data_IF_616500049530
#
_entry.id   IF_616500049530
#
_cell.length_a   1.000
_cell.length_b   1.000
_cell.length_c   1.000
_cell.angle_alpha   90.00
_cell.angle_beta   90.00
_cell.angle_gamma   90.00
#
_symmetry.space_group_name_H-M   'P 1'
#
loop_
_entity.id
_entity.type
_entity.pdbx_description
1 polymer ?
#
# COMPACT_ATOMS: atom_id res chain seq x y z
N UNK A 1 15.95 10.33 -15.05
CA UNK A 1 17.31 10.28 -14.96
C UNK A 1 17.70 9.07 -16.14
N UNK A 2 18.58 9.45 -16.86
CA UNK A 2 19.55 8.79 -17.51
C UNK A 2 21.25 8.28 -17.26
N UNK A 3 21.04 7.50 -16.26
CA UNK A 3 22.04 6.69 -15.67
C UNK A 3 23.17 6.21 -16.83
N UNK A 4 24.20 6.58 -16.76
CA UNK A 4 24.98 6.17 -17.69
C UNK A 4 26.33 5.15 -16.80
N UNK A 5 25.56 3.81 -16.34
CA UNK A 5 26.39 3.23 -15.04
C UNK A 5 27.87 2.97 -15.26
N UNK A 6 28.34 3.10 -16.62
CA UNK A 6 29.70 2.63 -16.66
C UNK A 6 30.75 3.14 -17.49
N UNK A 7 31.04 4.36 -17.41
CA UNK A 7 32.57 4.68 -18.00
C UNK A 7 33.41 3.84 -17.28
N UNK A 8 33.96 3.37 -17.52
CA UNK A 8 35.61 2.45 -17.17
C UNK A 8 36.54 3.64 -16.66
N UNK A 9 37.32 3.25 -16.06
CA UNK A 9 38.25 4.30 -15.87
C UNK A 9 39.18 4.35 -16.64
N UNK A 10 39.58 3.83 -17.91
CA UNK A 10 40.54 3.86 -18.86
C UNK A 10 39.38 4.25 -20.55
N UNK A 11 39.31 5.26 -20.50
CA UNK A 11 38.37 5.93 -21.50
C UNK A 11 39.13 6.24 -22.79
N UNK A 12 39.10 4.80 -23.95
CA UNK A 12 40.15 4.85 -24.63
C UNK A 12 39.63 4.82 -25.96
N UNK A 13 38.42 4.85 -25.99
CA UNK A 13 37.86 4.91 -27.56
C UNK A 13 37.21 6.81 -27.39
N UNK A 14 36.73 7.05 -28.67
CA UNK A 14 36.48 8.94 -28.74
C UNK A 14 35.19 8.82 -28.34
N UNK A 15 34.02 7.46 -28.14
CA UNK A 15 32.97 7.86 -27.63
C UNK A 15 32.64 8.01 -26.48
N UNK A 16 33.53 6.98 -25.75
CA UNK A 16 33.86 6.68 -24.08
C UNK A 16 34.54 8.23 -23.51
N UNK A 17 35.25 9.00 -24.39
CA UNK A 17 36.03 10.19 -23.94
C UNK A 17 34.50 11.43 -24.04
N UNK A 18 33.57 11.72 -25.10
CA UNK A 18 32.81 12.32 -25.26
C UNK A 18 31.15 11.90 -24.05
N UNK A 19 30.97 10.25 -24.02
CA UNK A 19 30.36 10.31 -22.99
C UNK A 19 31.05 10.45 -21.15
N UNK A 20 32.27 11.08 -21.12
CA UNK A 20 32.55 11.37 -19.84
C UNK A 20 32.52 13.00 -19.42
N UNK A 21 31.64 13.65 -20.51
CA UNK A 21 31.02 14.79 -20.06
C UNK A 21 29.76 14.68 -19.56
N UNK A 22 29.34 13.41 -19.46
CA UNK A 22 28.21 13.84 -18.57
C UNK A 22 28.74 12.53 -17.44
N UNK A 23 29.55 12.25 -16.92
CA UNK A 23 30.03 11.33 -15.93
C UNK A 23 29.31 12.09 -14.30
N UNK A 24 28.45 11.48 -14.02
CA UNK A 24 27.67 11.66 -12.84
C UNK A 24 28.48 11.91 -11.84
N UNK A 25 29.82 11.32 -11.48
CA UNK A 25 30.40 11.10 -10.31
C UNK A 25 31.34 12.46 -10.02
N UNK A 26 31.48 13.33 -11.08
CA UNK A 26 32.00 14.73 -11.15
C UNK A 26 30.70 15.88 -10.49
N UNK A 27 29.53 15.40 -9.90
CA UNK A 27 28.56 16.17 -9.11
C UNK A 27 28.77 17.02 -8.53
N UNK A 28 28.70 18.34 -8.16
CA UNK A 28 29.54 19.15 -7.20
C UNK A 28 28.58 19.37 -6.48
N UNK A 29 29.17 19.07 -4.83
CA UNK A 29 28.46 18.60 -4.13
C UNK A 29 27.18 20.03 -3.06
N UNK A 30 27.68 20.91 -3.74
CA UNK A 30 26.59 22.26 -3.61
C UNK A 30 25.32 22.42 -4.11
N UNK A 31 25.59 22.02 -5.71
CA UNK A 31 24.77 21.99 -7.02
C UNK A 31 24.71 20.55 -7.82
N UNK A 32 23.62 19.51 -6.87
CA UNK A 32 23.55 18.20 -8.30
C UNK A 32 23.05 18.49 -9.23
N UNK A 33 22.62 19.19 -9.76
CA UNK A 33 22.36 19.48 -11.10
C UNK A 33 23.67 19.74 -12.27
N UNK A 34 24.93 20.46 -11.05
CA UNK A 34 26.40 21.02 -11.81
C UNK A 34 27.06 19.84 -11.74
N UNK A 35 27.74 19.26 -13.28
CA UNK A 35 29.10 18.37 -13.13
C UNK A 35 30.09 19.61 -13.54
N UNK A 36 31.23 19.49 -12.41
CA UNK A 36 32.45 20.04 -12.60
C UNK A 36 33.50 19.21 -14.01
N UNK A 37 33.50 19.97 -14.82
CA UNK A 37 33.89 19.52 -16.20
C UNK A 37 35.09 20.74 -16.94
N UNK A 38 36.22 20.51 -16.55
CA UNK A 38 37.45 21.23 -17.24
C UNK A 38 37.33 20.94 -18.65
N UNK A 39 37.37 22.23 -19.33
CA UNK A 39 37.21 21.93 -20.87
C UNK A 39 39.22 21.76 -21.24
N UNK A 40 39.92 21.92 -20.22
CA UNK A 40 40.90 21.20 -20.89
C UNK A 40 41.62 19.44 -20.90
N UNK A 41 40.43 19.09 -19.84
CA UNK A 41 40.49 17.40 -19.89
C UNK A 41 40.22 16.89 -21.82
N UNK A 42 39.49 17.74 -22.13
CA UNK A 42 38.93 16.64 -23.32
C UNK A 42 39.36 17.48 -24.58
N UNK A 43 39.93 17.08 -26.03
CA UNK A 43 39.91 16.97 -27.08
C UNK A 43 39.39 18.49 -27.42
N UNK A 44 40.05 19.53 -28.47
CA UNK A 44 39.32 20.41 -29.18
C UNK A 44 37.94 20.83 -29.86
N UNK A 45 37.90 18.95 -30.31
CA UNK A 45 36.78 18.71 -31.22
C UNK A 45 35.76 18.77 -30.05
N UNK A 46 35.89 18.08 -29.17
CA UNK A 46 34.51 18.22 -27.99
C UNK A 46 34.63 19.34 -27.21
N UNK A 47 35.56 20.30 -27.06
CA UNK A 47 35.57 21.70 -26.07
C UNK A 47 34.08 22.76 -26.37
N UNK A 48 34.17 22.84 -27.50
CA UNK A 48 32.39 23.26 -28.09
C UNK A 48 31.43 22.69 -27.33
N UNK A 49 31.56 21.55 -27.36
CA UNK A 49 30.08 20.60 -26.67
C UNK A 49 30.51 21.17 -24.53
N UNK A 50 31.31 20.87 -24.62
CA UNK A 50 31.65 21.70 -22.71
C UNK A 50 31.44 22.62 -22.70
N UNK A 51 31.34 23.64 -23.88
CA UNK A 51 31.38 25.23 -23.73
C UNK A 51 29.79 25.17 -23.79
N UNK A 52 29.14 24.64 -24.72
CA UNK A 52 27.34 24.78 -24.96
C UNK A 52 26.54 24.02 -23.59
N UNK A 53 27.53 22.68 -22.90
CA UNK A 53 26.55 22.29 -21.98
C UNK A 53 26.78 23.65 -20.61
N UNK A 54 28.35 24.20 -20.28
CA UNK A 54 28.07 25.02 -19.19
C UNK A 54 27.65 26.27 -19.38
N UNK A 55 27.58 26.56 -21.03
CA UNK A 55 26.32 27.68 -21.11
C UNK A 55 24.97 27.47 -20.93
N UNK A 56 24.67 26.25 -21.24
CA UNK A 56 22.73 25.89 -21.00
C UNK A 56 22.62 26.07 -19.55
N UNK A 57 23.68 25.41 -18.64
CA UNK A 57 23.22 25.18 -16.94
C UNK A 57 23.78 26.41 -16.36
N UNK A 58 24.36 27.75 -17.17
CA UNK A 58 24.24 28.87 -16.76
C UNK A 58 23.23 29.48 -16.85
N UNK A 59 21.99 29.48 -17.94
CA UNK A 59 20.52 30.01 -18.17
C UNK A 59 19.94 30.06 -17.09
N UNK A 60 19.32 31.31 -16.64
CA UNK A 60 18.76 31.13 -15.28
C UNK A 60 16.93 30.36 -15.52
N UNK A 61 16.89 30.17 -16.37
CA UNK A 61 15.59 29.56 -16.47
C UNK A 61 15.23 28.17 -16.28
N UNK A 62 16.53 27.68 -17.11
CA UNK A 62 16.76 26.31 -17.21
C UNK A 62 17.35 25.61 -15.59
N UNK A 63 18.09 26.67 -14.34
CA UNK A 63 18.46 26.49 -13.27
C UNK A 63 16.94 26.20 -12.64
N UNK A 64 16.13 27.41 -12.87
CA UNK A 64 15.03 27.20 -12.04
C UNK A 64 13.78 26.45 -12.26
N UNK A 65 14.04 25.96 -13.60
CA UNK A 65 13.00 24.53 -13.76
C UNK A 65 13.47 23.86 -13.12
N UNK A 66 15.03 23.24 -13.01
CA UNK A 66 15.53 22.13 -12.44
C UNK A 66 15.07 21.89 -10.86
N UNK A 67 15.10 23.18 -10.47
CA UNK A 67 14.67 23.33 -8.89
C UNK A 67 13.35 22.85 -8.56
N UNK A 68 12.39 23.43 -9.63
CA UNK A 68 11.30 23.04 -9.57
C UNK A 68 10.28 21.55 -9.85
N UNK A 69 11.51 21.41 -10.92
CA UNK A 69 11.25 19.59 -10.75
C UNK A 69 11.59 18.81 -9.90
N UNK A 70 12.90 19.20 -8.93
CA UNK A 70 13.20 18.51 -7.86
C UNK A 70 11.81 18.59 -6.45
N UNK A 71 11.37 20.32 -6.58
CA UNK A 71 10.37 20.41 -5.11
C UNK A 71 9.58 18.89 -5.68
N UNK A 72 8.71 18.97 -7.30
CA UNK A 72 7.88 18.32 -7.53
C UNK A 72 8.33 16.71 -7.56
N UNK A 73 9.36 16.44 -7.64
CA UNK A 73 9.95 15.31 -7.20
C UNK A 73 9.89 14.69 -5.95
N UNK A 74 10.13 15.37 -5.32
CA UNK A 74 10.07 15.27 -3.77
C UNK A 74 8.82 15.40 -3.18
N UNK A 75 7.69 16.26 -3.70
CA UNK A 75 6.20 16.22 -3.26
C UNK A 75 5.66 14.77 -3.76
N UNK A 76 6.08 14.58 -5.08
CA UNK A 76 5.23 12.66 -5.23
C UNK A 76 5.88 12.01 -4.98
N UNK A 77 7.44 11.86 -4.32
CA UNK A 77 8.03 10.41 -3.15
C UNK A 77 7.05 10.78 -2.06
N UNK A 78 6.81 12.19 -1.58
CA UNK A 78 5.96 12.17 0.17
C UNK A 78 4.57 11.29 0.15
N UNK A 79 4.24 12.28 -1.31
CA UNK A 79 2.50 11.28 -1.82
C UNK A 79 2.33 9.91 -1.89
N UNK A 80 3.50 9.33 -2.73
CA UNK A 80 3.59 7.81 -2.68
C UNK A 80 4.30 7.00 -1.16
N UNK A 81 4.83 7.56 -0.42
CA UNK A 81 4.88 7.44 1.02
C UNK A 81 3.86 7.27 1.61
N UNK A 82 2.77 8.10 1.48
CA UNK A 82 1.26 8.22 1.88
C UNK A 82 0.47 7.11 1.69
N UNK A 83 0.24 7.43 0.06
CA UNK A 83 -0.50 6.21 -0.63
C UNK A 83 0.20 4.53 0.14
N UNK A 84 1.33 4.33 0.13
CA UNK A 84 2.39 3.42 0.90
C UNK A 84 1.43 2.86 2.38
N UNK A 85 1.30 4.08 3.04
CA UNK A 85 0.94 3.88 4.33
C UNK A 85 -0.77 3.81 4.19
N UNK A 86 -1.21 4.13 3.46
CA UNK A 86 -2.68 4.52 3.70
C UNK A 86 -3.53 2.76 2.73
N UNK A 87 -2.56 2.20 1.98
CA UNK A 87 -2.95 1.07 1.52
C UNK A 87 -2.50 -0.45 2.65
N UNK A 88 -1.33 -0.17 3.13
CA UNK A 88 -1.21 -1.18 5.00
C UNK A 88 -2.33 -1.18 5.64
N UNK A 89 -3.08 0.27 6.02
CA UNK A 89 -4.05 0.44 6.72
C UNK A 89 -5.39 0.49 6.08
N UNK A 90 -5.94 -0.11 5.00
CA UNK A 90 -6.70 -0.87 4.32
C UNK A 90 -6.69 -2.12 4.87
N UNK A 91 -5.06 -2.92 4.23
CA UNK A 91 -4.87 -4.26 4.06
C UNK A 91 -5.28 -5.08 5.69
N UNK A 92 -4.82 -3.84 6.89
CA UNK A 92 -5.30 -3.97 7.98
C UNK A 92 -6.60 -4.27 8.45
N UNK A 93 -7.45 -2.96 7.78
CA UNK A 93 -8.88 -2.74 8.39
C UNK A 93 -9.27 -4.27 7.65
N UNK A 94 -9.19 -4.61 6.45
CA UNK A 94 -9.75 -5.28 5.47
C UNK A 94 -9.62 -7.20 6.51
N UNK A 95 -8.74 -7.01 6.96
CA UNK A 95 -8.39 -8.61 7.95
C UNK A 95 -9.03 -7.76 9.74
N UNK A 96 -9.25 -7.03 9.85
CA UNK A 96 -10.10 -7.02 11.16
C UNK A 96 -11.62 -7.43 10.39
N UNK A 97 -12.26 -6.61 9.13
CA UNK A 97 -14.02 -7.49 8.49
C UNK A 97 -13.40 -8.65 8.58
N UNK A 98 -13.03 -9.20 8.23
CA UNK A 98 -12.61 -10.95 7.92
C UNK A 98 -12.95 -11.65 9.19
N UNK A 99 -11.94 -11.30 10.52
CA UNK A 99 -12.32 -11.64 11.72
C UNK A 99 -13.65 -11.72 12.10
N UNK A 100 -14.36 -10.06 12.60
CA UNK A 100 -15.32 -9.91 12.68
C UNK A 100 -16.81 -10.88 12.12
N UNK A 101 -16.60 -10.87 10.44
CA UNK A 101 -17.37 -11.73 9.71
C UNK A 101 -17.26 -13.03 10.63
N UNK A 102 -16.40 -13.48 10.67
CA UNK A 102 -16.28 -15.14 11.32
C UNK A 102 -17.20 -15.20 12.51
N UNK A 103 -15.98 -14.09 13.36
CA UNK A 103 -17.17 -14.45 14.86
C UNK A 103 -18.76 -13.82 14.23
N UNK A 104 -19.68 -13.34 13.71
CA UNK A 104 -21.04 -13.13 13.25
C UNK A 104 -21.48 -14.07 12.73
N UNK A 105 -20.75 -15.16 11.45
CA UNK A 105 -20.84 -16.33 11.44
C UNK A 105 -21.26 -17.90 12.61
N UNK A 106 -20.40 -17.11 13.51
CA UNK A 106 -20.20 -18.51 14.60
C UNK A 106 -21.31 -18.10 15.36
N UNK A 107 -22.00 -16.69 15.43
CA UNK A 107 -23.24 -16.74 16.59
C UNK A 107 -24.58 -16.93 15.71
N UNK A 108 -24.56 -16.81 14.52
CA UNK A 108 -25.74 -16.85 13.51
C UNK A 108 -25.86 -18.51 13.79
N UNK A 109 -24.78 -18.86 13.79
CA UNK A 109 -25.24 -20.96 14.19
C UNK A 109 -25.24 -21.04 15.58
N UNK A 110 -24.69 -20.35 16.66
CA UNK A 110 -25.51 -20.42 18.02
C UNK A 110 -26.97 -20.10 17.73
N UNK A 111 -27.01 -18.94 17.23
CA UNK A 111 -28.55 -18.95 17.69
C UNK A 111 -29.55 -19.75 16.63
N UNK A 112 -29.11 -20.42 15.84
CA UNK A 112 -29.90 -21.41 15.07
C UNK A 112 -29.96 -22.62 15.88
N UNK A 113 -28.90 -23.13 16.75
CA UNK A 113 -28.71 -24.20 17.57
C UNK A 113 -29.83 -23.82 18.90
N UNK A 114 -29.79 -22.75 19.58
CA UNK A 114 -30.53 -22.01 20.35
C UNK A 114 -32.03 -21.94 19.97
N UNK A 115 -32.64 -21.79 18.95
CA UNK A 115 -33.65 -21.48 18.05
C UNK A 115 -34.36 -23.30 18.29
N UNK A 116 -33.57 -24.39 17.46
CA UNK A 116 -34.15 -26.01 18.07
C UNK A 116 -34.37 -25.83 19.55
N UNK A 117 -32.68 -26.18 19.87
CA UNK A 117 -33.67 -26.43 21.57
C UNK A 117 -34.86 -25.80 22.20
N UNK A 118 -35.01 -24.07 21.70
CA UNK A 118 -36.25 -23.41 22.02
C UNK A 118 -37.24 -24.12 21.70
N UNK A 119 -37.41 -24.57 20.35
CA UNK A 119 -38.47 -25.53 19.77
C UNK A 119 -39.04 -26.81 20.42
N UNK A 120 -37.99 -27.37 20.80
CA UNK A 120 -37.54 -29.18 21.29
C UNK A 120 -38.50 -28.78 22.66
N UNK A 121 -38.28 -27.67 23.20
CA UNK A 121 -38.55 -27.12 24.94
C UNK A 121 -40.35 -26.99 25.04
N UNK A 122 -40.44 -26.07 23.42
CA UNK A 122 -41.72 -25.75 23.34
C UNK A 122 -43.14 -27.26 23.58
N UNK A 123 -42.58 -28.16 22.34
CA UNK A 123 -42.81 -29.36 22.13
C UNK A 123 -43.07 -30.31 23.54
N UNK A 124 -42.17 -30.22 24.44
CA UNK A 124 -42.11 -31.04 25.19
C UNK A 124 -42.85 -30.41 26.68
N UNK A 125 -42.87 -29.14 26.21
CA UNK A 125 -44.24 -28.24 27.30
C UNK A 125 -45.28 -28.47 27.01
N UNK A 126 -45.78 -28.71 25.72
CA UNK A 126 -47.07 -29.44 25.47
C UNK A 126 -47.64 -30.29 25.56
N UNK A 127 -46.28 -31.53 25.17
CA UNK A 127 -46.67 -32.64 25.66
C UNK A 127 -46.77 -33.11 27.28
N UNK A 128 -46.17 -32.04 28.22
CA UNK A 128 -46.61 -32.37 29.55
C UNK A 128 -47.55 -31.23 29.99
N UNK A 129 -48.48 -30.58 29.17
CA UNK A 129 -49.55 -30.24 29.47
C UNK A 129 -50.64 -31.11 29.06
N UNK A 130 -50.50 -31.43 28.37
CA UNK A 130 -51.62 -32.67 27.70
C UNK A 130 -51.44 -34.10 28.70
N UNK A 131 -50.85 -34.46 29.04
CA UNK A 131 -50.10 -35.58 30.53
C UNK A 131 -51.52 -34.90 31.41
N UNK A 132 -51.27 -33.71 31.96
CA UNK A 132 -51.37 -32.90 32.56
C UNK A 132 -53.13 -33.10 32.63
N UNK A 133 -53.67 -32.57 31.08
CA UNK A 133 -55.04 -32.32 31.56
C UNK A 133 -55.71 -33.95 31.12
N UNK A 134 -54.88 -35.03 31.34
CA UNK A 134 -55.29 -36.12 31.21
C UNK A 134 -55.28 -36.79 32.23
N UNK A 135 -54.54 -36.35 33.14
CA UNK A 135 -54.15 -37.06 34.92
C UNK A 135 -55.35 -35.94 35.19
N UNK A 136 -55.98 -34.93 35.29
CA UNK A 136 -57.23 -34.41 35.64
C UNK A 136 -58.27 -34.18 35.57
N UNK A 137 -58.88 -34.90 34.37
CA UNK A 137 -60.01 -35.77 34.18
C UNK A 137 -60.14 -36.92 34.77
N UNK A 138 -58.47 -37.59 34.66
CA UNK A 138 -59.28 -38.86 35.12
C UNK A 138 -59.40 -38.79 36.62
N UNK A 139 -58.57 -38.08 37.35
CA UNK A 139 -58.97 -37.59 39.05
C UNK A 139 -60.45 -36.88 39.10
N UNK A 140 -60.94 -36.43 38.06
CA UNK A 140 -62.68 -36.17 38.00
C UNK A 140 -63.50 -36.95 37.79
N UNK A 141 -63.15 -38.11 37.17
CA UNK A 141 -64.02 -39.76 36.76
C UNK A 141 -63.72 -39.97 37.85
N UNK A 142 -62.73 -40.09 39.24
CA UNK A 142 -62.45 -41.32 39.73
C UNK A 142 -63.28 -40.15 41.40
N UNK A 143 -63.46 -38.88 41.12
CA UNK A 143 -64.27 -38.14 42.51
C UNK A 143 -65.29 -38.43 42.26
N UNK A 144 -66.16 -37.96 41.05
CA UNK A 144 -67.81 -38.57 40.59
C UNK A 144 -68.50 -39.95 40.74
N UNK A 145 -67.59 -40.90 40.90
CA UNK A 145 -68.00 -41.96 41.06
C UNK A 145 -68.01 -42.40 42.34
N UNK A 146 -67.75 -41.56 43.49
CA UNK A 146 -68.57 -41.47 45.08
C UNK A 146 -69.64 -40.85 45.65
#
# INVERSE_FOLDING_TARGET
>A
MIQIPYLGPERRNATERLLAIFDQHRKVEQDGHLLDVDEQDYPEEYRKVVRLLNGAVSEPDIRKTMEVEDEILAELEDKERLIAGKDKLIEEKDLVIEEKDLVIEEKDKALEENAKVIEENAKALEEKEQELAEKDRLIAELRGSK
#
